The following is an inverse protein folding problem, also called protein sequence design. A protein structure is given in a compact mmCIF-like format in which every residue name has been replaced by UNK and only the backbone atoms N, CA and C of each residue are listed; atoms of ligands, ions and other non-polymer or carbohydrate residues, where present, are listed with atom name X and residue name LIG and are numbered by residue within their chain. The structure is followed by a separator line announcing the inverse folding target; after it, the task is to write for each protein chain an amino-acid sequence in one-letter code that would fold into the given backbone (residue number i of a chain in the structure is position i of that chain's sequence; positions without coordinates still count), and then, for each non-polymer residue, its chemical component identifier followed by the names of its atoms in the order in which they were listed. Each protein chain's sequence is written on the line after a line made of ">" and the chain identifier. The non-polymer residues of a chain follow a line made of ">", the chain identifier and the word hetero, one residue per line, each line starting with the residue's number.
data_IF_140717028475
#
_entry.id   IF_140717028475
#
_cell.length_a   1.000
_cell.length_b   1.000
_cell.length_c   1.000
_cell.angle_alpha   90.00
_cell.angle_beta   90.00
_cell.angle_gamma   90.00
#
_symmetry.space_group_name_H-M   'P 1'
#
loop_
_entity.id
_entity.type
_entity.pdbx_description
1 polymer ?
#
# COMPACT_ATOMS: atom_id res chain seq x y z
N UNK A 1 -18.28 -33.64 7.67
CA UNK A 1 -16.50 -33.98 7.64
C UNK A 1 -16.00 -33.17 9.12
N UNK A 2 -15.54 -33.43 10.10
CA UNK A 2 -14.67 -32.51 10.99
C UNK A 2 -13.90 -31.84 10.64
N UNK A 3 -14.13 -30.68 11.15
CA UNK A 3 -13.39 -29.21 10.98
C UNK A 3 -11.73 -29.51 11.22
N UNK A 4 -11.26 -28.89 10.32
CA UNK A 4 -9.57 -29.04 9.95
C UNK A 4 -9.06 -27.63 10.48
N UNK A 5 -8.54 -27.10 11.09
CA UNK A 5 -8.08 -25.92 11.34
C UNK A 5 -6.75 -25.26 10.47
N UNK A 6 -5.98 -26.17 9.62
CA UNK A 6 -5.05 -26.15 9.23
C UNK A 6 -4.80 -25.58 7.88
N UNK A 7 -4.02 -24.01 8.57
CA UNK A 7 -4.11 -23.30 6.91
C UNK A 7 -4.00 -23.74 5.10
N UNK A 8 -3.33 -25.19 5.28
CA UNK A 8 -2.96 -25.44 4.32
C UNK A 8 -4.33 -26.50 3.67
N UNK A 9 -4.95 -26.20 3.59
CA UNK A 9 -6.55 -27.03 3.23
C UNK A 9 -6.53 -26.05 2.34
N UNK A 10 -6.80 -24.90 2.37
CA UNK A 10 -7.22 -23.98 1.41
C UNK A 10 -6.39 -23.99 -0.11
N UNK A 11 -6.42 -25.49 -0.49
CA UNK A 11 -5.45 -25.63 -0.85
C UNK A 11 -5.12 -25.08 -2.60
N UNK A 12 -6.22 -24.12 -3.02
CA UNK A 12 -5.85 -23.15 -4.49
C UNK A 12 -5.70 -22.09 -4.13
N UNK A 13 -7.14 -21.10 -3.61
CA UNK A 13 -6.79 -20.04 -3.08
C UNK A 13 -6.43 -19.04 -2.43
N UNK A 14 -5.60 -19.57 -1.50
CA UNK A 14 -4.99 -19.26 -0.24
C UNK A 14 -3.00 -19.47 -1.06
N UNK A 15 -2.94 -20.62 -2.03
CA UNK A 15 -1.75 -20.58 -3.02
C UNK A 15 -1.37 -19.85 -3.67
N UNK A 16 -2.58 -19.49 -4.79
CA UNK A 16 -2.42 -18.14 -5.46
C UNK A 16 -2.16 -17.13 -5.17
N UNK A 17 -2.83 -17.03 -3.76
CA UNK A 17 -2.77 -15.34 -3.38
C UNK A 17 -1.15 -15.33 -2.72
N UNK A 18 -0.33 -16.60 -1.88
CA UNK A 18 0.82 -16.35 -2.20
C UNK A 18 1.96 -16.57 -3.12
N UNK A 19 1.87 -17.25 -4.20
CA UNK A 19 2.23 -17.06 -5.40
C UNK A 19 2.10 -15.55 -6.26
N UNK A 20 0.86 -15.07 -6.13
CA UNK A 20 0.79 -13.32 -6.51
C UNK A 20 1.91 -12.61 -5.60
N UNK A 21 1.67 -12.73 -4.08
CA UNK A 21 2.52 -11.85 -3.20
C UNK A 21 4.09 -12.57 -3.97
N UNK A 22 4.39 -13.37 -4.09
CA UNK A 22 6.01 -14.17 -4.14
C UNK A 22 6.58 -13.12 -5.30
N UNK A 23 5.44 -13.55 -6.67
CA UNK A 23 5.09 -12.50 -8.28
C UNK A 23 5.35 -11.11 -7.78
N UNK A 24 5.02 -10.52 -6.86
CA UNK A 24 4.66 -9.19 -6.88
C UNK A 24 5.89 -8.30 -6.53
N UNK A 25 6.92 -9.24 -5.25
CA UNK A 25 7.86 -9.23 -4.96
C UNK A 25 9.59 -9.68 -5.82
N UNK A 26 9.07 -10.94 -6.49
CA UNK A 26 10.21 -10.93 -7.28
C UNK A 26 10.33 -10.19 -8.43
N UNK A 27 11.62 -8.92 -8.71
CA UNK A 27 11.48 -8.20 -9.22
C UNK A 27 12.59 -9.18 -10.75
N UNK A 28 12.23 -10.55 -10.60
CA UNK A 28 13.23 -11.62 -11.41
C UNK A 28 12.79 -12.09 -12.04
N UNK A 29 11.55 -12.75 -11.90
CA UNK A 29 10.36 -13.33 -12.58
C UNK A 29 11.24 -13.22 -14.42
N UNK A 30 10.77 -14.59 -15.37
CA UNK A 30 11.13 -14.52 -16.70
C UNK A 30 9.77 -14.69 -17.32
N UNK A 31 9.40 -13.96 -18.95
CA UNK A 31 8.25 -14.49 -19.36
C UNK A 31 8.00 -15.44 -20.22
N UNK A 32 7.52 -16.30 -20.00
CA UNK A 32 7.35 -17.03 -20.70
C UNK A 32 5.98 -16.71 -21.71
N UNK A 33 6.29 -16.15 -22.86
CA UNK A 33 6.14 -15.37 -24.06
C UNK A 33 6.97 -15.06 -24.81
N UNK A 34 7.70 -14.29 -24.34
CA UNK A 34 8.55 -12.57 -24.77
C UNK A 34 10.15 -13.15 -24.32
N UNK A 35 10.43 -13.73 -23.21
CA UNK A 35 11.85 -14.42 -22.65
C UNK A 35 12.07 -13.83 -21.55
N UNK A 36 11.37 -12.52 -21.18
CA UNK A 36 11.60 -11.84 -19.99
C UNK A 36 10.23 -11.58 -18.99
N UNK A 37 10.35 -11.62 -17.52
CA UNK A 37 9.05 -11.32 -17.18
C UNK A 37 9.64 -10.10 -16.57
N UNK A 38 8.38 -9.13 -16.81
CA UNK A 38 8.94 -8.10 -15.95
C UNK A 38 8.33 -7.94 -14.69
N UNK A 39 9.28 -8.62 -13.77
CA UNK A 39 7.89 -8.32 -12.14
C UNK A 39 7.92 -7.25 -12.00
N UNK A 40 6.56 -6.77 -10.98
CA UNK A 40 6.32 -5.70 -10.86
C UNK A 40 6.96 -4.82 -9.82
N UNK A 41 7.14 -3.92 -10.25
CA UNK A 41 7.86 -2.71 -9.00
C UNK A 41 7.55 -2.46 -7.79
N UNK A 42 8.12 -2.30 -6.37
CA UNK A 42 6.70 -1.75 -5.60
C UNK A 42 7.67 -0.66 -4.80
N UNK A 43 7.24 0.20 -4.44
CA UNK A 43 7.32 1.20 -3.10
C UNK A 43 6.57 0.81 -2.19
N UNK A 44 8.02 0.49 -0.81
CA UNK A 44 7.04 0.17 0.21
C UNK A 44 7.52 1.46 1.59
N UNK A 45 6.51 1.91 2.17
CA UNK A 45 6.53 2.60 3.48
C UNK A 45 6.26 2.03 4.49
N UNK A 46 6.49 2.49 5.60
CA UNK A 46 6.14 2.26 7.49
C UNK A 46 5.51 3.14 7.78
N UNK A 47 4.49 3.51 7.92
CA UNK A 47 3.54 3.90 9.40
C UNK A 47 3.72 3.65 10.44
N UNK A 48 4.24 4.53 11.28
CA UNK A 48 4.99 4.38 12.38
C UNK A 48 3.72 4.55 13.36
N UNK A 49 3.26 3.82 14.91
CA UNK A 49 2.38 3.96 15.42
C UNK A 49 1.41 4.99 15.51
N UNK A 50 1.37 5.95 14.93
CA UNK A 50 0.47 6.74 14.54
C UNK A 50 -1.08 6.87 14.01
N UNK A 51 -0.88 5.79 12.86
CA UNK A 51 -2.38 5.44 12.64
C UNK A 51 -3.03 4.56 13.95
N UNK A 52 -2.78 4.13 14.91
CA UNK A 52 -3.21 3.34 15.34
C UNK A 52 -3.74 4.43 16.63
N UNK A 53 -3.38 5.52 17.22
CA UNK A 53 -3.99 6.56 17.82
C UNK A 53 -4.97 7.49 17.27
N UNK A 54 -4.41 7.68 16.27
CA UNK A 54 -4.99 8.81 15.12
C UNK A 54 -6.39 7.71 14.55
N UNK A 55 -6.16 6.66 14.51
CA UNK A 55 -7.11 6.03 13.00
C UNK A 55 -7.15 6.51 11.59
N UNK A 56 -6.21 7.07 11.25
CA UNK A 56 -5.55 7.83 10.23
C UNK A 56 -4.66 6.72 9.06
N UNK A 57 -4.01 6.85 7.92
CA UNK A 57 -3.10 6.61 7.02
C UNK A 57 -2.96 8.24 6.53
N UNK A 58 -1.20 8.11 6.75
CA UNK A 58 -0.87 9.46 5.55
C UNK A 58 0.22 8.88 4.39
N UNK A 59 -0.71 8.92 3.41
CA UNK A 59 0.23 8.96 2.11
C UNK A 59 0.99 10.46 1.38
N UNK A 60 1.56 10.51 1.59
CA UNK A 60 3.02 11.55 1.32
C UNK A 60 2.87 11.31 -0.43
N UNK A 61 3.18 12.71 -0.72
CA UNK A 61 3.03 12.67 -2.16
C UNK A 61 3.78 14.27 -2.34
N UNK A 62 5.08 14.72 -1.48
CA UNK A 62 5.79 15.76 -1.57
C UNK A 62 6.91 16.16 -0.23
N UNK A 63 7.89 16.31 -0.76
CA UNK A 63 8.43 16.84 0.06
C UNK A 63 10.00 18.10 0.15
N UNK A 64 9.87 18.89 0.85
CA UNK A 64 10.26 20.05 0.62
C UNK A 64 10.07 21.14 -0.43
N UNK A 65 9.21 20.79 -1.33
CA UNK A 65 8.20 21.65 -2.36
C UNK A 65 8.42 20.95 -3.54
N UNK A 66 9.47 19.41 -3.22
CA UNK A 66 9.72 18.65 -4.50
C UNK A 66 8.20 17.43 -4.59
N UNK A 67 7.98 16.99 -5.81
CA UNK A 67 6.78 15.42 -5.74
C UNK A 67 7.78 14.24 -5.35
N UNK A 68 6.70 13.79 -4.45
CA UNK A 68 7.87 12.96 -3.44
C UNK A 68 6.51 12.09 -3.33
N UNK A 69 7.16 10.39 -2.85
CA UNK A 69 5.85 9.37 -2.54
C UNK A 69 5.34 9.16 -3.41
N UNK A 70 3.70 8.96 -3.17
CA UNK A 70 2.98 8.47 -4.19
C UNK A 70 3.09 9.31 -5.83
N UNK A 71 3.59 10.36 -5.70
CA UNK A 71 3.54 11.24 -7.17
C UNK A 71 4.36 11.09 -7.58
N UNK A 72 5.49 10.93 -7.28
CA UNK A 72 6.60 10.51 -7.52
C UNK A 72 7.06 9.42 -7.87
N UNK A 73 6.65 8.19 -7.25
CA UNK A 73 6.59 7.00 -7.82
C UNK A 73 6.53 6.69 -8.73
N UNK A 74 7.44 5.57 -9.58
CA UNK A 74 7.53 4.81 -10.95
C UNK A 74 7.30 3.43 -10.25
N UNK A 75 6.80 3.18 -8.96
CA UNK A 75 6.46 1.77 -9.12
C UNK A 75 4.98 1.36 -9.26
N UNK A 76 4.79 0.02 -9.61
CA UNK A 76 3.42 0.19 -9.98
C UNK A 76 2.96 -0.44 -9.06
N UNK A 77 3.02 -0.87 -7.70
CA UNK A 77 2.28 -0.93 -6.70
C UNK A 77 2.81 -0.17 -5.55
N UNK A 78 2.52 -0.08 -4.27
CA UNK A 78 2.66 0.36 -2.94
C UNK A 78 2.37 -0.22 -1.74
N UNK A 79 3.26 -0.72 -1.40
CA UNK A 79 3.19 -1.24 0.44
C UNK A 79 3.08 -0.11 1.40
N UNK A 80 2.20 -0.46 2.04
CA UNK A 80 1.94 0.47 3.40
C UNK A 80 2.38 -0.15 4.53
N UNK A 81 3.05 -0.39 5.13
CA UNK A 81 3.39 -1.44 6.31
C UNK A 81 2.83 -0.60 7.37
N UNK A 82 2.26 -0.99 8.52
CA UNK A 82 1.74 -0.85 9.29
C UNK A 82 2.40 -1.30 11.13
N UNK A 83 3.39 -0.66 11.78
CA UNK A 83 3.79 -1.00 12.81
C UNK A 83 3.81 -0.22 14.03
N UNK A 84 3.72 -0.93 14.65
CA UNK A 84 2.91 -0.75 16.51
C UNK A 84 4.42 -0.78 17.35
N UNK A 85 4.80 -0.16 17.85
CA UNK A 85 6.10 -0.49 19.08
C UNK A 85 7.06 -1.01 18.51
N UNK A 86 7.35 -0.58 16.98
CA UNK A 86 8.78 -1.31 16.03
C UNK A 86 8.76 -2.84 15.62
N UNK A 87 6.86 -3.00 15.49
CA UNK A 87 6.49 -4.82 15.36
C UNK A 87 5.73 -4.08 13.89
N UNK A 88 5.95 -5.28 12.63
CA UNK A 88 4.97 -5.23 11.90
C UNK A 88 3.38 -5.60 12.20
N UNK A 89 2.40 -4.86 12.46
CA UNK A 89 1.47 -5.26 12.40
C UNK A 89 0.11 -5.68 11.39
N UNK A 90 0.60 -5.26 10.08
CA UNK A 90 -0.12 -5.58 8.63
C UNK A 90 0.39 -4.66 7.71
N UNK A 91 -0.16 -5.21 6.48
CA UNK A 91 0.28 -4.10 5.61
C UNK A 91 -0.57 -4.07 4.28
N UNK A 92 -0.77 -2.92 3.42
CA UNK A 92 -1.62 -2.45 2.80
C UNK A 92 -1.33 -2.38 1.28
N UNK A 93 -1.56 -3.51 -0.04
CA UNK A 93 -1.05 -3.52 -0.88
C UNK A 93 -2.12 -2.96 -2.11
N UNK A 94 -1.08 -1.61 -3.03
CA UNK A 94 -2.76 -0.98 -3.72
C UNK A 94 -1.82 -0.82 -4.71
N UNK A 95 -2.47 -1.13 -6.06
CA UNK A 95 -1.62 -0.71 -7.48
C UNK A 95 -1.69 1.28 -7.35
N UNK A 96 -0.76 1.60 -7.83
CA UNK A 96 0.02 2.72 -7.65
C UNK A 96 -1.05 3.87 -8.28
N UNK A 97 -2.38 3.19 -9.55
CA UNK A 97 -2.63 4.04 -10.49
C UNK A 97 -4.05 4.09 -9.17
N UNK A 98 -4.34 3.02 -8.38
CA UNK A 98 -5.53 3.44 -7.74
C UNK A 98 -5.37 4.14 -6.42
N UNK A 99 -4.37 3.77 -5.87
CA UNK A 99 -3.64 4.62 -5.15
C UNK A 99 -4.06 6.49 -5.40
N UNK A 100 -3.34 7.16 -6.82
CA UNK A 100 -3.53 7.94 -7.29
C UNK A 100 -5.03 8.68 -7.17
N UNK A 101 -5.65 7.82 -8.22
CA UNK A 101 -6.90 8.28 -8.41
C UNK A 101 -7.76 8.33 -7.34
N UNK A 102 -7.57 7.36 -6.64
CA UNK A 102 -8.55 7.08 -5.16
C UNK A 102 -8.36 7.87 -4.11
N UNK A 103 -7.07 8.16 -3.76
CA UNK A 103 -6.91 9.68 -3.31
C UNK A 103 -7.50 11.09 -3.39
N UNK A 104 -7.32 11.33 -4.85
CA UNK A 104 -7.25 12.31 -5.63
C UNK A 104 -9.34 12.62 -5.54
N UNK A 105 -10.40 11.59 -5.73
CA UNK A 105 -11.20 11.40 -5.73
C UNK A 105 -11.89 11.64 -4.28
N UNK A 106 -11.18 11.08 -2.95
CA UNK A 106 -11.53 10.98 -1.67
C UNK A 106 -11.51 12.54 -1.03
N UNK A 107 -10.38 13.20 -1.76
CA UNK A 107 -10.08 14.28 -1.20
C UNK A 107 -10.60 15.72 -1.85
N UNK A 108 -11.28 15.59 -3.22
CA UNK A 108 -12.52 16.12 -3.42
C UNK A 108 -13.52 16.09 -2.99
N UNK A 109 -13.88 14.86 -2.77
CA UNK A 109 -15.56 14.38 -1.80
C UNK A 109 -14.81 15.09 -0.20
N UNK A 110 -14.03 15.68 -0.05
CA UNK A 110 -14.00 16.17 1.32
C UNK A 110 -13.53 14.78 2.22
N UNK A 111 -13.18 13.47 2.09
CA UNK A 111 -13.02 12.30 3.26
C UNK A 111 -11.79 12.39 3.09
N UNK A 112 -10.87 12.81 2.26
CA UNK A 112 -9.25 12.80 2.91
C UNK A 112 -9.11 14.39 2.95
N UNK A 113 -8.05 14.73 3.90
CA UNK A 113 -7.74 16.31 3.53
C UNK A 113 -6.10 15.86 3.56
N UNK A 114 -5.53 16.88 2.61
CA UNK A 114 -4.06 17.59 2.11
C UNK A 114 -3.78 18.18 4.05
N UNK A 115 -2.59 17.23 4.18
CA UNK A 115 -2.09 18.02 5.59
C UNK A 115 -0.49 18.28 5.14
N UNK A 116 0.35 19.03 5.90
CA UNK A 116 1.56 18.80 6.75
C UNK A 116 1.72 17.58 7.29
N UNK A 117 2.77 16.41 7.09
CA UNK A 117 3.52 16.09 7.95
C UNK A 117 5.07 15.57 7.68
N UNK A 118 5.34 14.10 8.22
CA UNK A 118 6.82 14.15 8.00
C UNK A 118 7.46 14.32 9.88
N UNK A 119 8.53 14.31 9.30
CA UNK A 119 9.27 14.90 10.69
C UNK A 119 9.66 16.39 10.22
N UNK A 120 9.65 16.95 10.98
CA UNK A 120 9.69 18.57 11.09
C UNK A 120 8.77 19.23 9.61
N UNK A 121 7.54 18.31 9.81
CA UNK A 121 6.42 19.18 8.68
C UNK A 121 6.87 19.31 6.98
N UNK A 122 7.87 18.77 7.06
CA UNK A 122 9.06 19.03 5.87
C UNK A 122 7.94 18.67 4.18
N UNK A 123 7.05 17.30 4.52
CA UNK A 123 6.48 16.66 4.21
C UNK A 123 4.94 17.12 3.74
N UNK A 124 4.38 17.17 2.25
CA UNK A 124 2.43 17.17 2.30
C UNK A 124 2.45 15.66 2.12
N UNK A 125 0.87 15.43 2.47
CA UNK A 125 0.58 13.94 2.05
C UNK A 125 -0.85 14.09 2.44
N UNK A 126 -1.59 13.06 1.89
CA UNK A 126 -3.22 12.80 2.16
C UNK A 126 -3.42 11.65 3.29
N UNK A 127 -4.06 13.07 4.07
CA UNK A 127 -4.22 12.30 5.53
C UNK A 127 -6.05 11.44 5.05
N UNK A 128 -6.02 9.85 5.44
CA UNK A 128 -7.45 8.76 4.91
C UNK A 128 -7.66 8.67 6.20
N UNK A 129 -9.09 8.83 6.74
CA UNK A 129 -9.34 7.95 8.00
C UNK A 129 -9.28 6.08 7.26
N UNK A 130 -8.64 5.51 8.57
CA UNK A 130 -8.39 4.12 8.08
C UNK A 130 -9.82 3.31 7.73
N UNK A 131 -10.88 3.42 8.78
CA UNK A 131 -12.28 2.73 8.16
C UNK A 131 -12.59 3.49 6.66
N UNK A 132 -12.30 4.27 6.22
CA UNK A 132 -12.46 4.88 4.56
C UNK A 132 -11.52 4.13 3.43
N UNK A 133 -11.18 3.51 3.98
CA UNK A 133 -9.68 2.82 2.93
C UNK A 133 -10.13 1.81 1.94
N UNK A 134 -11.17 1.34 2.35
CA UNK A 134 -11.67 0.92 1.02
C UNK A 134 -12.61 1.57 -0.30
N UNK A 135 -13.05 3.06 0.38
CA UNK A 135 -13.54 3.78 -1.17
C UNK A 135 -12.24 4.35 -2.46
N UNK A 136 -11.39 3.74 -2.01
CA UNK A 136 -9.76 4.17 -2.91
C UNK A 136 -10.13 2.80 -3.77
N UNK A 137 -11.18 2.39 -4.09
CA UNK A 137 -11.57 0.86 -4.85
C UNK A 137 -12.95 1.47 -5.73
N UNK A 138 -13.72 2.25 -5.13
CA UNK A 138 -15.16 2.54 -5.50
C UNK A 138 -14.76 4.11 -6.66
#
# INVERSE_FOLDING_TARGET
>A
MPYQPAFDLDLNFGQQGEEWIRTLLDSKWKCKGCGEVQGCTVEIKRERDMWHSTGNLFFEFEWNGKPSGFKATKADWWIHILTLNGDNQGALIIPVTMLRSGLRKLVSEGVARVTPGGDYNKARGVLLPLGQFYRLFK
#
